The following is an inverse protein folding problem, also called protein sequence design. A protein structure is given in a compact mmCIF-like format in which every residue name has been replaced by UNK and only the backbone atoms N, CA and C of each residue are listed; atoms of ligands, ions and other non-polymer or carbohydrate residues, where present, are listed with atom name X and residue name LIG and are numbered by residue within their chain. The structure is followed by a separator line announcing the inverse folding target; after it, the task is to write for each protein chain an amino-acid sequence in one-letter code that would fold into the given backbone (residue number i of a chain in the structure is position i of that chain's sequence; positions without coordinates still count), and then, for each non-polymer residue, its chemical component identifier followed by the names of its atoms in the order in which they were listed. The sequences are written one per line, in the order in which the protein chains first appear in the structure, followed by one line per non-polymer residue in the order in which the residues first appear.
data_IF_678915930877
#
_entry.id   IF_678915930877
#
_cell.length_a   1.000
_cell.length_b   1.000
_cell.length_c   1.000
_cell.angle_alpha   90.00
_cell.angle_beta   90.00
_cell.angle_gamma   90.00
#
_symmetry.space_group_name_H-M   'P 1'
#
loop_
_entity.id
_entity.type
_entity.pdbx_description
1 polymer ?
#
# COMPACT_ATOMS: atom_id res chain seq x y z
N UNK A 1 -16.67 1.28 -11.27
CA UNK A 1 -15.81 0.40 -11.17
C UNK A 1 -15.59 0.34 -9.20
N UNK A 2 -15.59 -0.50 -9.07
CA UNK A 2 -15.15 -0.66 -7.25
C UNK A 2 -14.24 -1.15 -6.93
N UNK A 3 -13.44 -0.36 -6.01
CA UNK A 3 -12.14 -0.54 -5.63
C UNK A 3 -11.47 -0.72 -4.45
N UNK A 4 -10.34 -1.25 -3.82
CA UNK A 4 -9.93 -1.42 -2.91
C UNK A 4 -8.44 -0.39 -2.55
N UNK A 5 -7.91 -0.25 -1.35
CA UNK A 5 -6.76 -0.03 -0.55
C UNK A 5 -6.20 -0.90 0.22
N UNK A 6 -4.81 -1.29 0.01
CA UNK A 6 -4.69 -2.58 0.92
C UNK A 6 -2.83 -2.17 1.22
N UNK A 7 -2.62 -2.36 2.80
CA UNK A 7 -1.35 -2.20 3.50
C UNK A 7 -1.25 -3.46 4.53
N UNK A 8 -0.12 -3.59 4.77
CA UNK A 8 0.14 -4.32 6.24
C UNK A 8 -0.83 -4.19 7.58
N UNK A 9 -1.92 -3.18 7.18
CA UNK A 9 -2.60 -2.57 8.65
C UNK A 9 -3.86 -3.86 8.22
N UNK A 10 -4.26 -3.86 6.97
CA UNK A 10 -5.73 -5.24 6.68
C UNK A 10 -4.99 -6.51 7.30
N UNK A 11 -3.67 -6.74 7.70
CA UNK A 11 -3.20 -8.26 7.91
C UNK A 11 -3.78 -9.17 6.94
N UNK A 12 -4.16 -10.30 7.03
CA UNK A 12 -4.28 -11.53 6.10
C UNK A 12 -5.24 -11.36 5.21
N UNK A 13 -5.67 -11.13 4.31
CA UNK A 13 -7.03 -10.98 3.46
C UNK A 13 -7.27 -12.15 2.68
N UNK A 14 -8.70 -12.21 2.85
CA UNK A 14 -9.33 -13.46 1.91
C UNK A 14 -9.89 -13.06 1.04
N UNK A 15 -9.01 -12.94 -0.19
CA UNK A 15 -9.13 -12.38 -1.68
C UNK A 15 -10.47 -12.84 -2.50
N UNK A 16 -10.30 -14.19 -2.16
CA UNK A 16 -11.80 -14.78 -2.58
C UNK A 16 -12.86 -14.13 -2.15
N UNK A 17 -13.33 -13.43 -0.77
CA UNK A 17 -14.42 -13.11 -0.50
C UNK A 17 -14.29 -11.66 -0.98
N UNK A 18 -13.23 -11.16 -1.41
CA UNK A 18 -12.93 -9.53 -1.54
C UNK A 18 -13.74 -9.40 -3.13
N UNK A 19 -13.49 -10.71 -4.13
CA UNK A 19 -13.68 -11.02 -5.16
C UNK A 19 -15.17 -10.59 -5.48
N UNK A 20 -15.85 -11.64 -4.36
CA UNK A 20 -17.33 -12.49 -4.11
C UNK A 20 -18.53 -10.70 -3.67
N UNK A 21 -17.52 -10.04 -3.11
CA UNK A 21 -18.14 -8.33 -2.63
C UNK A 21 -18.20 -7.37 -3.95
N UNK A 22 -18.06 -8.31 -5.12
CA UNK A 22 -17.84 -7.06 -5.92
C UNK A 22 -16.43 -6.15 -6.50
N UNK A 23 -15.30 -6.45 -5.88
CA UNK A 23 -14.32 -5.55 -6.05
C UNK A 23 -13.92 -5.91 -7.46
N UNK A 24 -13.26 -4.95 -8.22
CA UNK A 24 -13.09 -5.32 -9.11
C UNK A 24 -10.93 -4.53 -9.78
N UNK A 25 -10.83 -3.97 -8.62
CA UNK A 25 -8.84 -3.88 -8.44
C UNK A 25 -8.86 -3.69 -7.31
N UNK A 26 -7.48 -3.35 -6.71
CA UNK A 26 -6.93 -2.78 -5.69
C UNK A 26 -5.50 -2.03 -6.04
N UNK A 27 -5.27 -1.33 -4.96
CA UNK A 27 -4.11 -0.48 -4.81
C UNK A 27 -3.32 -0.78 -4.13
N UNK A 28 -2.13 -1.44 -3.69
CA UNK A 28 -1.39 -2.13 -2.62
C UNK A 28 -0.26 -1.25 -2.14
N UNK A 29 -0.24 -0.78 -1.49
CA UNK A 29 1.09 0.05 0.04
C UNK A 29 2.42 -0.85 -0.67
N UNK A 30 3.35 -0.19 -1.34
CA UNK A 30 4.97 -1.05 -1.69
C UNK A 30 5.96 0.08 -0.88
N UNK A 31 5.76 1.17 -0.52
CA UNK A 31 6.81 1.67 0.22
C UNK A 31 6.03 2.93 1.05
N UNK A 32 7.10 3.33 2.50
CA UNK A 32 6.67 4.40 2.87
C UNK A 32 8.28 5.00 2.90
N UNK A 33 8.68 6.16 2.43
CA UNK A 33 9.80 7.06 2.33
C UNK A 33 10.52 6.33 1.75
N UNK A 34 11.65 6.75 2.26
CA UNK A 34 12.79 6.12 1.16
C UNK A 34 13.14 4.32 1.79
N UNK A 35 12.56 3.95 2.85
CA UNK A 35 13.50 3.43 3.94
C UNK A 35 12.33 1.59 3.92
N UNK A 36 11.43 2.33 3.98
CA UNK A 36 10.33 1.11 4.66
C UNK A 36 9.74 0.51 3.53
N UNK A 37 9.98 -1.03 3.34
CA UNK A 37 8.79 -1.66 2.84
C UNK A 37 7.38 -2.02 3.12
N UNK A 38 6.51 -2.23 2.50
CA UNK A 38 5.44 -2.88 3.42
C UNK A 38 5.31 -4.20 2.99
N UNK A 39 5.36 -5.40 4.41
CA UNK A 39 6.05 -6.70 4.32
C UNK A 39 4.52 -7.54 3.53
N UNK A 40 3.49 -6.66 3.43
CA UNK A 40 2.23 -7.31 2.74
C UNK A 40 2.11 -7.19 0.86
N UNK A 41 2.98 -6.53 0.75
CA UNK A 41 3.54 -5.87 -0.80
C UNK A 41 3.02 -7.01 -1.81
N UNK A 42 4.23 -7.91 -1.68
CA UNK A 42 4.45 -8.80 -2.54
C UNK A 42 3.48 -10.08 -2.40
N UNK A 43 3.02 -10.38 -1.47
CA UNK A 43 2.04 -11.23 -1.37
C UNK A 43 0.68 -11.40 -1.65
N UNK A 44 0.44 -9.89 -1.66
CA UNK A 44 -0.85 -8.92 -1.99
C UNK A 44 -0.45 -9.26 -3.20
N UNK A 45 0.37 -8.72 -3.82
CA UNK A 45 0.64 -8.15 -5.50
C UNK A 45 0.18 -9.59 -6.51
N UNK A 46 1.04 -10.54 -5.88
CA UNK A 46 1.19 -12.10 -6.34
C UNK A 46 -0.09 -12.87 -6.60
N UNK A 47 -1.11 -12.38 -4.68
CA UNK A 47 -2.16 -13.13 -4.90
C UNK A 47 -3.31 -12.90 -6.23
N UNK A 48 -3.34 -11.04 -6.17
CA UNK A 48 -4.61 -10.58 -6.67
C UNK A 48 -3.53 -10.83 -8.41
N UNK A 49 -2.57 -10.65 -8.35
CA UNK A 49 -2.51 -11.02 -10.36
C UNK A 49 -2.58 -13.18 -10.61
N UNK A 50 -2.67 -13.66 -9.84
CA UNK A 50 -3.06 -15.56 -9.66
C UNK A 50 -4.54 -15.41 -9.71
N UNK A 51 -5.62 -14.45 -8.96
CA UNK A 51 -6.28 -14.24 -9.14
C UNK A 51 -7.60 -13.14 -10.56
N UNK A 52 -6.21 -12.74 -11.34
CA UNK A 52 -6.86 -11.95 -12.50
C UNK A 52 -7.66 -10.55 -12.12
N UNK A 53 -6.96 -10.33 -10.74
CA UNK A 53 -7.67 -8.86 -10.54
C UNK A 53 -6.82 -7.59 -11.16
N UNK A 54 -7.37 -6.30 -11.55
CA UNK A 54 -5.94 -5.23 -11.67
C UNK A 54 -5.88 -4.86 -10.31
N UNK A 55 -4.67 -3.97 -10.13
CA UNK A 55 -3.89 -4.07 -9.48
C UNK A 55 -2.69 -3.34 -10.00
N UNK A 56 -2.29 -2.19 -9.04
CA UNK A 56 -1.53 -1.04 -8.76
C UNK A 56 -0.69 -1.13 -7.27
N UNK A 57 0.06 -0.22 -7.59
CA UNK A 57 1.19 -0.24 -6.22
C UNK A 57 1.00 1.34 -5.79
N UNK A 58 0.83 1.45 -4.14
CA UNK A 58 1.06 3.20 -3.51
C UNK A 58 2.50 2.86 -3.08
N UNK A 59 3.06 4.26 -3.23
CA UNK A 59 4.30 4.86 -2.65
C UNK A 59 3.61 6.15 -1.66
N UNK A 60 3.78 5.67 -0.53
CA UNK A 60 3.51 6.83 0.86
C UNK A 60 5.27 7.83 0.62
N UNK A 61 4.81 9.07 0.00
CA UNK A 61 5.86 9.88 0.39
C UNK A 61 6.04 10.56 1.81
N UNK A 62 6.86 10.13 2.68
CA UNK A 62 7.04 11.25 3.94
C UNK A 62 8.10 12.25 3.60
N UNK A 63 7.97 13.70 4.50
CA UNK A 63 8.92 14.40 4.32
C UNK A 63 10.36 14.25 5.25
N UNK A 64 11.45 14.07 4.83
CA UNK A 64 12.40 14.66 5.05
C UNK A 64 12.34 14.95 6.21
N UNK A 65 12.92 14.74 7.72
CA UNK A 65 12.95 15.72 8.42
C UNK A 65 14.53 17.01 8.82
N UNK A 66 14.45 17.23 6.97
CA UNK A 66 15.93 18.02 6.97
C UNK A 66 15.30 19.58 6.53
N UNK A 67 14.21 19.37 7.03
CA UNK A 67 13.73 21.10 7.66
C UNK A 67 12.99 21.33 8.72
N UNK A 68 14.29 21.21 9.76
CA UNK A 68 14.02 22.31 10.95
C UNK A 68 15.56 22.90 11.01
N UNK A 69 16.05 23.65 10.00
CA UNK A 69 17.18 24.43 10.60
C UNK A 69 16.49 26.36 10.51
N UNK A 70 15.99 26.57 11.21
CA UNK A 70 15.60 28.10 11.52
C UNK A 70 15.83 28.38 12.87
N UNK A 71 16.69 28.95 13.85
CA UNK A 71 16.24 29.71 14.60
C UNK A 71 16.25 29.86 15.93
N UNK A 72 17.15 29.36 16.76
CA UNK A 72 17.11 29.85 18.04
C UNK A 72 18.53 30.78 18.27
N UNK A 73 17.95 32.36 17.82
CA UNK A 73 19.18 33.27 18.48
C UNK A 73 18.88 33.60 19.87
N UNK A 74 20.22 33.33 20.59
CA UNK A 74 20.84 33.62 22.38
C UNK A 74 20.13 34.85 21.99
#
# INVERSE_FOLDING_TARGET
KKGIDLSHFQGDIDFKKVFEAGIEYAFIKSTEGATVQDNKYHVSYVTLESLELKRGHIITFVRSAARRKHNEIT
#
